data_IF_090508718561
#
_entry.id   IF_090508718561
#
_cell.length_a   1.000
_cell.length_b   1.000
_cell.length_c   1.000
_cell.angle_alpha   90.00
_cell.angle_beta   90.00
_cell.angle_gamma   90.00
#
_symmetry.space_group_name_H-M   'P 1'
#
loop_
_entity.id
_entity.type
_entity.pdbx_description
1 polymer ?
#
# COMPACT_ATOMS: atom_id res chain seq x y z
N UNK A 1 19.68 -5.13 25.10
CA UNK A 1 19.05 -4.17 26.38
C UNK A 1 19.13 -2.48 25.65
N UNK A 2 18.41 -2.07 25.61
CA UNK A 2 17.64 -1.98 26.48
C UNK A 2 16.70 -1.43 25.94
N UNK A 3 14.58 -1.64 27.10
CA UNK A 3 13.82 -0.94 26.66
C UNK A 3 13.41 0.85 27.28
N UNK A 4 14.29 1.59 25.97
CA UNK A 4 14.12 2.75 26.59
C UNK A 4 12.56 3.73 26.28
N UNK A 5 12.29 4.12 27.35
CA UNK A 5 11.47 4.17 27.77
C UNK A 5 10.25 5.22 27.47
N UNK A 6 9.40 4.77 26.77
CA UNK A 6 8.23 5.30 26.01
C UNK A 6 7.80 6.49 26.40
N UNK A 7 8.16 6.82 28.00
CA UNK A 7 7.92 7.97 28.56
C UNK A 7 8.95 9.17 28.12
N UNK A 8 10.22 9.00 27.48
CA UNK A 8 10.88 10.16 27.36
C UNK A 8 10.90 10.61 26.00
N UNK A 9 9.99 10.20 25.10
CA UNK A 9 9.62 10.47 23.81
C UNK A 9 9.24 11.82 23.71
N UNK A 10 9.63 12.74 23.01
CA UNK A 10 8.81 14.16 22.52
C UNK A 10 7.61 14.01 22.48
N UNK A 11 6.51 15.02 22.80
CA UNK A 11 5.30 15.17 23.39
C UNK A 11 5.02 15.63 21.26
N UNK A 12 3.78 15.18 21.23
CA UNK A 12 3.31 15.22 19.30
C UNK A 12 3.46 16.64 19.06
N UNK A 13 3.18 17.67 20.18
CA UNK A 13 3.27 19.11 19.70
C UNK A 13 4.47 19.82 19.69
N UNK A 14 6.02 19.23 20.18
CA UNK A 14 7.03 19.38 20.00
C UNK A 14 7.88 18.83 18.72
N UNK A 15 7.09 17.72 18.10
CA UNK A 15 7.57 17.41 16.35
C UNK A 15 7.04 18.57 15.12
N UNK A 16 8.13 18.24 14.44
CA UNK A 16 7.96 19.18 13.25
C UNK A 16 6.69 19.18 12.97
N UNK A 17 5.80 19.74 12.37
CA UNK A 17 4.86 20.04 10.92
C UNK A 17 5.17 20.46 10.04
N UNK A 18 4.53 20.17 8.68
CA UNK A 18 4.44 19.86 7.18
C UNK A 18 3.30 20.18 6.51
N UNK A 19 3.50 21.18 6.09
CA UNK A 19 2.09 21.63 5.30
C UNK A 19 2.14 21.66 3.53
N UNK A 20 3.26 21.33 2.91
CA UNK A 20 3.47 20.63 1.38
C UNK A 20 3.26 22.16 1.13
N UNK A 21 2.96 23.20 1.53
CA UNK A 21 3.08 24.70 0.64
C UNK A 21 3.91 25.59 1.50
N UNK A 22 4.56 26.61 -0.03
CA UNK A 22 5.62 27.33 0.08
C UNK A 22 7.10 26.85 -0.34
N UNK A 23 7.95 27.41 -0.39
CA UNK A 23 9.63 27.37 -0.50
C UNK A 23 9.88 26.46 0.38
N UNK A 24 10.65 25.10 0.03
CA UNK A 24 10.55 23.85 -0.09
C UNK A 24 11.24 23.87 1.89
N UNK A 25 11.19 23.11 2.85
CA UNK A 25 11.51 22.87 3.48
C UNK A 25 11.45 21.11 4.03
N UNK A 26 11.56 20.36 3.18
CA UNK A 26 11.36 19.16 3.11
C UNK A 26 12.64 18.23 3.89
N UNK A 27 13.96 19.00 3.78
CA UNK A 27 14.94 18.62 3.98
C UNK A 27 15.40 18.74 5.45
N UNK A 28 15.10 19.90 6.20
CA UNK A 28 14.80 20.08 7.55
C UNK A 28 13.59 19.40 8.67
N UNK A 29 12.59 19.12 7.38
CA UNK A 29 11.41 18.40 8.34
C UNK A 29 11.83 16.65 8.38
N UNK A 30 12.39 16.36 7.03
CA UNK A 30 13.05 15.11 7.27
C UNK A 30 14.29 14.70 8.46
N UNK A 31 15.23 15.69 8.34
CA UNK A 31 16.67 15.37 8.95
C UNK A 31 15.87 15.86 10.48
N UNK A 32 15.33 16.67 10.76
CA UNK A 32 14.37 16.20 12.31
C UNK A 32 14.06 15.75 12.73
N UNK A 33 13.04 14.83 11.73
CA UNK A 33 12.50 13.53 11.94
C UNK A 33 13.48 11.95 12.15
N UNK A 34 14.78 12.19 11.57
CA UNK A 34 15.85 11.20 11.33
C UNK A 34 16.37 11.43 12.75
N UNK A 35 16.82 12.39 13.24
CA UNK A 35 17.15 13.08 14.15
C UNK A 35 16.45 12.16 15.21
N UNK A 36 15.20 12.86 15.04
CA UNK A 36 14.70 11.81 16.85
C UNK A 36 14.11 10.39 16.60
N UNK A 37 14.21 9.92 15.68
CA UNK A 37 14.52 8.92 15.09
C UNK A 37 15.45 8.33 15.75
N UNK A 38 16.86 8.71 15.65
CA UNK A 38 18.06 8.40 16.12
C UNK A 38 17.98 8.23 17.72
N UNK A 39 17.95 9.51 18.24
CA UNK A 39 17.77 10.13 19.57
C UNK A 39 17.23 9.25 20.22
N UNK A 40 15.84 8.65 19.89
CA UNK A 40 15.02 8.10 20.67
C UNK A 40 14.49 6.60 20.32
N UNK A 41 15.70 5.71 19.25
CA UNK A 41 15.86 4.61 18.56
C UNK A 41 14.49 3.90 18.35
N UNK A 42 13.21 5.13 17.67
CA UNK A 42 12.18 4.90 17.50
C UNK A 42 11.90 3.85 16.33
N UNK A 43 11.73 2.69 15.92
CA UNK A 43 10.96 2.09 15.25
C UNK A 43 9.97 2.93 14.20
N UNK A 44 10.10 2.57 12.88
CA UNK A 44 9.42 3.48 11.44
C UNK A 44 8.00 3.41 11.55
N UNK A 45 7.37 2.00 12.43
CA UNK A 45 6.04 1.84 12.71
C UNK A 45 5.31 2.99 13.67
N UNK A 46 5.95 3.71 14.51
CA UNK A 46 5.57 4.76 15.71
C UNK A 46 5.99 6.03 14.87
N UNK A 47 6.77 6.19 14.20
CA UNK A 47 6.84 7.32 13.27
C UNK A 47 6.01 7.89 12.29
N UNK A 48 5.74 6.39 11.48
CA UNK A 48 4.64 6.29 10.51
C UNK A 48 3.11 6.91 10.98
N UNK A 49 2.83 6.08 12.02
CA UNK A 49 1.52 6.18 12.82
C UNK A 49 1.41 8.13 13.32
N UNK A 50 2.12 8.81 13.34
CA UNK A 50 2.45 10.33 14.12
C UNK A 50 2.13 11.02 12.26
N UNK A 51 2.17 10.81 11.70
CA UNK A 51 2.44 11.58 10.15
C UNK A 51 1.11 12.24 9.82
N UNK A 52 -0.47 11.47 10.23
CA UNK A 52 -1.64 12.36 10.22
C UNK A 52 -1.68 13.60 10.91
N UNK A 53 -0.57 13.39 12.58
CA UNK A 53 -0.76 14.90 13.14
C UNK A 53 0.28 15.51 12.95
N UNK A 54 1.17 14.98 11.66
CA UNK A 54 2.24 16.28 11.56
C UNK A 54 2.23 16.98 10.13
N UNK A 55 1.77 16.42 9.21
CA UNK A 55 1.31 16.56 8.22
C UNK A 55 -0.51 17.54 8.56
N UNK A 56 -0.15 18.87 7.64
CA UNK A 56 -1.22 19.86 7.66
C UNK A 56 -1.09 20.45 6.07
N UNK A 57 -2.28 21.19 6.32
CA UNK A 57 -2.54 21.74 4.56
C UNK A 57 -2.80 20.64 3.27
N UNK A 58 -2.28 21.36 2.39
CA UNK A 58 -1.82 20.39 0.98
C UNK A 58 -0.82 18.87 1.56
N UNK A 59 -0.02 18.24 2.17
CA UNK A 59 0.43 17.61 2.77
C UNK A 59 -0.25 16.82 3.70
N UNK A 60 -1.08 17.10 4.12
CA UNK A 60 -1.80 16.61 5.34
C UNK A 60 -3.18 16.06 4.11
N UNK A 61 -3.91 16.86 3.20
CA UNK A 61 -4.70 16.23 1.85
C UNK A 61 -4.37 15.02 1.72
N UNK A 62 -2.47 14.87 0.86
CA UNK A 62 -1.84 14.22 0.15
C UNK A 62 -2.01 12.61 0.65
N UNK A 63 -1.60 13.23 2.20
CA UNK A 63 -1.37 11.69 3.11
C UNK A 63 -2.82 10.84 2.93
N UNK A 64 -3.75 11.77 3.55
CA UNK A 64 -5.22 11.49 3.19
C UNK A 64 -5.46 10.83 2.71
N UNK A 65 -5.63 11.32 1.12
CA UNK A 65 -5.83 10.53 -0.27
C UNK A 65 -4.73 9.21 -0.53
N UNK A 66 -3.72 9.09 -0.08
CA UNK A 66 -2.59 8.25 -0.47
C UNK A 66 -2.77 6.68 0.52
N UNK A 67 -3.13 7.01 1.76
CA UNK A 67 -3.25 6.08 3.08
C UNK A 67 -4.50 5.73 2.09
N UNK A 68 -6.26 6.76 2.23
CA UNK A 68 -7.18 5.88 1.74
C UNK A 68 -6.52 4.91 0.62
N UNK A 69 -6.31 5.63 -0.56
CA UNK A 69 -6.02 4.85 -1.51
C UNK A 69 -5.30 3.51 -1.32
N UNK A 70 -4.78 3.97 -0.23
CA UNK A 70 -3.60 2.19 -0.06
C UNK A 70 -4.94 1.01 1.01
N UNK A 71 -5.60 1.12 1.11
CA UNK A 71 -6.34 0.85 2.19
C UNK A 71 -8.11 0.31 1.15
N UNK A 72 -8.15 0.63 -0.41
CA UNK A 72 -9.14 0.58 -1.34
C UNK A 72 -9.24 -0.58 -2.15
N UNK A 73 -9.20 -1.63 -1.41
CA UNK A 73 -9.18 -2.83 -2.41
C UNK A 73 -10.03 -2.99 -3.28
N UNK A 74 -10.38 -3.39 -4.44
CA UNK A 74 -11.57 -3.93 -5.31
C UNK A 74 -12.00 -5.15 -4.52
N UNK A 75 -13.25 -5.16 -4.53
CA UNK A 75 -14.01 -6.26 -4.53
C UNK A 75 -15.29 -6.44 -5.30
N UNK A 76 -14.74 -7.51 -6.03
CA UNK A 76 -16.02 -8.08 -7.59
C UNK A 76 -17.43 -8.44 -6.51
N UNK A 77 -17.91 -8.28 -5.68
CA UNK A 77 -18.84 -8.91 -5.32
C UNK A 77 -19.83 -7.66 -4.43
N UNK A 78 -18.95 -6.53 -4.51
CA UNK A 78 -19.72 -5.19 -3.91
C UNK A 78 -19.64 -3.83 -5.00
N UNK A 79 -18.88 -3.87 -5.88
CA UNK A 79 -18.14 -3.12 -7.13
C UNK A 79 -18.49 -3.56 -8.39
N UNK A 80 -18.51 -2.46 -8.94
CA UNK A 80 -18.47 -3.25 -10.61
C UNK A 80 -17.05 -2.35 -11.13
N UNK A 81 -16.39 -3.20 -11.92
CA UNK A 81 -15.06 -3.37 -12.60
C UNK A 81 -14.75 -1.83 -13.05
N UNK A 82 -15.75 -0.85 -14.05
CA UNK A 82 -15.74 0.56 -14.92
C UNK A 82 -15.89 1.20 -13.64
N UNK A 83 -16.88 1.77 -12.86
CA UNK A 83 -16.88 2.86 -12.01
C UNK A 83 -15.81 2.52 -10.84
N UNK A 84 -15.67 1.23 -10.44
CA UNK A 84 -14.24 1.72 -9.50
C UNK A 84 -13.03 1.92 -10.44
N UNK A 85 -13.09 1.53 -11.26
CA UNK A 85 -11.32 1.87 -12.33
C UNK A 85 -11.32 2.95 -12.68
N UNK A 86 -12.61 4.09 -12.76
CA UNK A 86 -12.69 5.59 -12.90
C UNK A 86 -12.51 6.16 -12.12
N UNK A 87 -12.91 5.86 -10.64
CA UNK A 87 -12.64 6.39 -9.22
C UNK A 87 -11.77 6.29 -9.04
N UNK A 88 -10.46 5.54 -8.71
CA UNK A 88 -9.23 5.30 -8.68
C UNK A 88 -8.47 6.05 -9.47
N UNK A 89 -8.39 6.00 -10.85
CA UNK A 89 -8.19 6.91 -12.04
C UNK A 89 -8.37 8.24 -11.56
N UNK A 90 -9.70 8.67 -10.68
CA UNK A 90 -9.56 10.42 -10.60
C UNK A 90 -8.70 10.27 -9.50
N UNK A 91 -8.75 9.93 -8.52
CA UNK A 91 -7.75 9.98 -7.24
C UNK A 91 -6.44 10.11 -7.31
N UNK A 92 -5.89 8.77 -8.28
CA UNK A 92 -4.28 8.91 -8.83
C UNK A 92 -4.00 10.40 -9.77
N UNK A 93 -4.88 10.81 -10.44
CA UNK A 93 -4.74 11.90 -11.50
C UNK A 93 -4.77 13.27 -10.44
N UNK A 94 -5.06 13.12 -9.69
CA UNK A 94 -5.53 14.67 -8.46
C UNK A 94 -4.28 14.48 -7.84
N UNK A 95 -3.87 13.16 -7.20
CA UNK A 95 -2.37 13.22 -6.37
C UNK A 95 -1.29 13.09 -7.59
N UNK A 96 -1.71 12.88 -8.26
CA UNK A 96 -0.04 12.96 -9.16
C UNK A 96 -0.34 13.17 -10.65
N UNK A 97 -0.70 14.85 -11.29
CA UNK A 97 -1.11 15.06 -12.64
C UNK A 97 -0.20 14.85 -13.15
N UNK A 98 0.94 14.38 -13.05
CA UNK A 98 1.79 14.46 -14.31
C UNK A 98 2.36 12.37 -14.31
N UNK A 99 1.52 11.88 -13.60
CA UNK A 99 2.22 10.24 -13.98
C UNK A 99 1.39 10.07 -15.19
N UNK A 100 2.26 9.04 -15.66
CA UNK A 100 2.45 8.40 -17.06
C UNK A 100 1.00 7.23 -16.82
N UNK A 101 0.07 7.23 -18.04
CA UNK A 101 -1.27 6.11 -17.84
C UNK A 101 -0.27 4.92 -17.36
N UNK A 102 0.45 4.15 -17.80
CA UNK A 102 0.88 2.84 -17.90
C UNK A 102 1.38 2.61 -15.93
N UNK A 103 2.35 3.78 -15.29
CA UNK A 103 1.87 3.81 -14.10
C UNK A 103 1.03 3.71 -13.73
N UNK A 104 -0.15 4.65 -13.62
CA UNK A 104 -1.46 4.61 -13.44
C UNK A 104 -2.47 3.38 -13.06
N UNK A 105 -2.19 3.00 -14.27
CA UNK A 105 -2.88 1.69 -14.58
C UNK A 105 -1.87 0.79 -13.58
N UNK A 106 -1.03 0.54 -13.75
CA UNK A 106 -0.09 -0.11 -12.38
C UNK A 106 -0.54 -0.07 -11.50
N UNK A 107 -0.49 1.43 -11.13
CA UNK A 107 -1.18 1.72 -9.13
C UNK A 107 -2.34 0.74 -9.11
N UNK A 108 -3.18 0.86 -9.99
CA UNK A 108 -4.72 0.75 -10.10
C UNK A 108 -4.72 -0.98 -9.59
N UNK A 109 -3.83 -1.63 -10.69
CA UNK A 109 -3.76 -2.82 -10.68
C UNK A 109 -3.63 -3.12 -9.20
N UNK A 110 -2.86 -3.21 -8.77
CA UNK A 110 -1.86 -3.67 -7.41
C UNK A 110 -3.47 -3.71 -6.24
N UNK A 111 -4.16 -2.76 -6.52
CA UNK A 111 -5.66 -2.37 -5.41
C UNK A 111 -6.63 -3.78 -6.02
N UNK A 112 -6.56 -4.19 -7.11
CA UNK A 112 -6.81 -5.63 -7.18
C UNK A 112 -6.44 -6.79 -6.31
N UNK A 113 -5.41 -6.82 -5.77
CA UNK A 113 -4.60 -7.65 -5.18
C UNK A 113 -4.97 -8.95 -5.65
N UNK A 114 -3.43 -9.89 -4.45
CA UNK A 114 -3.82 -11.38 -4.79
C UNK A 114 -3.87 -12.05 -5.81
N UNK A 115 -4.67 -12.73 -6.49
CA UNK A 115 -4.50 -13.93 -7.50
C UNK A 115 -5.54 -12.85 -8.78
N UNK A 116 -6.46 -11.56 -8.36
CA UNK A 116 -7.13 -11.03 -9.17
C UNK A 116 -5.56 -9.98 -9.74
N UNK A 117 -5.17 -9.55 -9.24
CA UNK A 117 -3.77 -8.68 -10.07
C UNK A 117 -3.25 -9.21 -10.64
N UNK A 118 -3.05 -10.68 -10.38
CA UNK A 118 -1.92 -11.64 -11.43
C UNK A 118 -2.65 -12.00 -12.68
N UNK A 119 -4.12 -12.31 -12.49
CA UNK A 119 -4.73 -12.76 -14.09
C UNK A 119 -5.32 -11.84 -14.89
N UNK A 120 -5.59 -10.16 -13.90
CA UNK A 120 -5.64 -9.31 -15.08
C UNK A 120 -3.74 -8.49 -15.67
N UNK A 121 -3.12 -8.98 -14.66
CA UNK A 121 -1.71 -7.97 -15.47
C UNK A 121 -1.19 -9.37 -16.43
N UNK A 122 -2.00 -10.78 -16.50
CA UNK A 122 -0.89 -11.46 -17.24
C UNK A 122 -2.25 -11.44 -18.63
N UNK A 123 -3.00 -10.45 -18.62
CA UNK A 123 -3.49 -10.23 -20.23
C UNK A 123 -3.25 -8.72 -20.32
N UNK A 124 -2.83 -7.90 -19.61
CA UNK A 124 -2.63 -6.50 -19.68
C UNK A 124 -1.14 -6.52 -20.60
N UNK A 125 -1.32 -5.28 -21.04
CA UNK A 125 0.45 -4.59 -21.50
C UNK A 125 0.48 -3.44 -21.22
N UNK A 126 1.49 -2.86 -21.49
CA UNK A 126 2.24 -1.48 -20.80
C UNK A 126 1.38 -0.59 -21.84
N UNK A 127 0.95 -0.72 -23.14
CA UNK A 127 -0.39 0.34 -24.04
C UNK A 127 -1.44 -0.17 -23.77
N UNK A 128 -1.84 -1.28 -23.33
CA UNK A 128 -3.05 -1.29 -22.61
C UNK A 128 -3.91 -0.01 -22.16
N UNK A 129 -4.88 0.52 -22.80
CA UNK A 129 -5.65 1.48 -22.22
C UNK A 129 -6.74 1.11 -21.42
N UNK A 130 -7.18 1.96 -20.89
CA UNK A 130 -8.26 1.83 -19.12
C UNK A 130 -9.47 1.08 -19.75
N UNK A 131 -9.99 1.19 -21.26
CA UNK A 131 -11.10 0.85 -21.47
C UNK A 131 -10.47 -1.33 -21.61
N UNK A 132 -9.21 -1.24 -21.84
CA UNK A 132 -8.77 -2.83 -22.01
C UNK A 132 -8.81 -3.62 -21.35
N UNK A 133 -8.44 -2.75 -20.17
CA UNK A 133 -7.82 -3.23 -18.73
C UNK A 133 -9.19 -3.28 -18.07
N UNK A 134 -10.09 -2.62 -18.04
CA UNK A 134 -11.65 -2.92 -17.56
C UNK A 134 -12.45 -3.44 -17.74
N UNK A 135 -12.59 -4.17 -19.31
CA UNK A 135 -12.94 -5.14 -20.03
C UNK A 135 -12.09 -6.48 -19.43
N UNK A 136 -11.03 -6.37 -19.31
CA UNK A 136 -10.30 -7.72 -18.96
C UNK A 136 -10.41 -7.83 -17.59
N UNK A 137 -10.36 -7.09 -16.70
CA UNK A 137 -10.89 -6.80 -14.93
C UNK A 137 -12.60 -7.29 -14.83
N UNK A 138 -13.41 -6.87 -15.73
CA UNK A 138 -14.73 -7.40 -15.94
C UNK A 138 -14.81 -9.09 -16.48
N UNK A 139 -14.23 -9.28 -17.93
CA UNK A 139 -13.78 -10.97 -17.79
C UNK A 139 -14.04 -11.81 -16.68
N UNK A 140 -12.25 -11.12 -15.87
CA UNK A 140 -11.55 -12.38 -15.03
C UNK A 140 -12.89 -12.33 -14.09
N UNK A 141 -13.38 -11.39 -13.28
CA UNK A 141 -14.27 -11.31 -12.26
C UNK A 141 -15.88 -12.20 -12.58
N UNK A 142 -16.64 -12.22 -14.07
CA UNK A 142 -17.07 -12.55 -14.42
C UNK A 142 -17.06 -14.27 -14.84
N UNK A 143 -15.86 -14.51 -15.15
CA UNK A 143 -15.81 -15.84 -15.82
C UNK A 143 -15.59 -16.49 -14.84
N UNK A 144 -14.00 -16.02 -13.80
CA UNK A 144 -13.50 -17.37 -12.94
C UNK A 144 -13.97 -16.65 -11.19
N UNK A 145 -14.69 -15.84 -11.01
CA UNK A 145 -15.26 -15.91 -9.78
C UNK A 145 -14.32 -15.07 -8.91
N UNK A 146 -12.78 -15.18 -9.66
CA UNK A 146 -11.50 -14.81 -8.52
C UNK A 146 -12.18 -13.20 -8.42
N UNK A 147 -11.99 -12.98 -6.69
CA UNK A 147 -11.88 -11.69 -6.27
C UNK A 147 -13.80 -11.79 -5.51
N UNK A 148 -14.19 -12.93 -5.60
CA UNK A 148 -15.50 -12.67 -5.04
C UNK A 148 -14.80 -13.53 -3.75
N UNK A 149 -15.55 -13.07 -2.59
CA UNK A 149 -15.36 -12.86 -0.84
C UNK A 149 -16.07 -14.69 -0.78
N UNK A 150 -16.49 -15.47 -1.25
CA UNK A 150 -16.62 -16.73 -1.39
C UNK A 150 -15.48 -17.77 -1.09
N UNK A 151 -14.24 -16.93 -2.20
CA UNK A 151 -12.91 -17.51 -2.21
C UNK A 151 -11.92 -17.20 -1.19
N UNK A 152 -12.42 -16.27 -0.40
CA UNK A 152 -11.44 -15.31 0.45
C UNK A 152 -11.96 -16.01 1.89
N UNK A 153 -12.86 -16.86 2.53
CA UNK A 153 -13.05 -17.56 3.53
C UNK A 153 -12.23 -18.92 3.22
N UNK A 154 -12.65 -19.56 2.78
CA UNK A 154 -11.38 -20.87 2.31
C UNK A 154 -10.19 -20.65 2.46
N UNK A 155 -9.50 -19.96 2.52
CA UNK A 155 -8.09 -19.77 2.21
C UNK A 155 -7.48 -18.94 3.87
N UNK A 156 -8.32 -18.43 4.50
CA UNK A 156 -7.76 -18.09 5.74
C UNK A 156 -8.05 -19.44 6.43
N UNK A 157 -8.51 -20.21 6.29
CA UNK A 157 -9.08 -21.29 7.45
C UNK A 157 -8.10 -22.71 7.19
N UNK A 158 -7.26 -22.51 5.96
CA UNK A 158 -6.43 -23.82 5.54
C UNK A 158 -5.00 -23.38 5.35
N UNK A 159 -4.87 -22.82 6.31
CA UNK A 159 -2.89 -22.96 6.27
C UNK A 159 -2.42 -23.98 7.26
N UNK A 160 -2.44 -25.06 6.82
CA UNK A 160 -2.05 -26.52 7.60
C UNK A 160 -0.64 -25.89 8.15
N UNK A 161 -0.32 -25.89 9.40
CA UNK A 161 1.27 -25.66 9.90
C UNK A 161 1.83 -26.50 9.41
N UNK A 162 2.92 -26.51 8.65
CA UNK A 162 4.06 -27.16 7.95
C UNK A 162 4.89 -27.62 9.14
N UNK A 163 5.37 -28.24 10.22
CA UNK A 163 6.02 -28.66 11.10
C UNK A 163 6.36 -30.18 9.65
N UNK A 164 7.57 -29.78 9.21
CA UNK A 164 8.59 -30.67 8.63
C UNK A 164 9.84 -30.49 9.05
N UNK A 165 10.41 -31.04 9.85
CA UNK A 165 11.85 -30.71 10.57
C UNK A 165 12.30 -32.22 9.34
N UNK A 166 12.84 -31.86 8.32
CA UNK A 166 13.56 -32.54 7.03
C UNK A 166 14.98 -32.71 7.46
N UNK A 167 15.28 -33.71 7.48
CA UNK A 167 16.56 -34.26 8.03
C UNK A 167 17.83 -34.08 7.09
N UNK A 168 18.81 -34.07 7.73
CA UNK A 168 19.99 -33.44 6.93
C UNK A 168 20.85 -34.90 6.92
N UNK A 169 21.19 -34.44 5.55
CA UNK A 169 22.67 -35.66 5.35
C UNK A 169 23.91 -34.50 5.09
N UNK A 170 24.31 -35.08 5.78
CA UNK A 170 25.75 -34.96 5.77
C UNK A 170 26.67 -36.31 6.88
N UNK A 171 27.73 -36.81 5.55
CA UNK A 171 28.55 -37.79 5.91
C UNK A 171 29.26 -37.47 6.45
N UNK A 172 30.35 -37.54 7.26
CA UNK A 172 31.41 -38.28 7.62
C UNK A 172 32.19 -39.55 7.68
N UNK A 173 32.96 -40.61 6.95
CA UNK A 173 34.36 -40.59 7.59
C UNK A 173 34.18 -41.03 8.63
N UNK A 174 34.83 -42.46 9.06
CA UNK A 174 35.60 -43.46 8.77
C UNK A 174 35.57 -44.93 8.24
#
# INVERSE_FOLDING_TARGET
MGLALLKEVPKLKQWPHFSGEGEYDQMEFIGCIEMIKEDFELPDRLVTGRFNTLFTGSAHRWFEVETEFGYFEFNSDKEKALPWFFQQKDRLTALYPDMSEFVLHRKILRQCGGYLENAVKSRTTEQSSAEDIINILEEVTTRTRIGSSRMNLKTRLNTPCKNSVDKNPKGKFY
#
